data_IF_190084635053
#
_entry.id   IF_190084635053
#
_cell.length_a   1.000
_cell.length_b   1.000
_cell.length_c   1.000
_cell.angle_alpha   90.00
_cell.angle_beta   90.00
_cell.angle_gamma   90.00
#
_symmetry.space_group_name_H-M   'P 1'
#
loop_
_entity.id
_entity.type
_entity.pdbx_description
1 polymer ?
#
# COMPACT_ATOMS: atom_id res chain seq x y z
N UNK A 1 -11.33 2.04 18.39
CA UNK A 1 -11.59 1.41 17.45
C UNK A 1 -13.28 2.15 17.06
N UNK A 2 -13.64 1.46 16.12
CA UNK A 2 -15.18 2.41 15.46
C UNK A 2 -16.02 1.90 16.79
N UNK A 3 -16.16 0.74 17.34
CA UNK A 3 -16.74 0.42 18.42
C UNK A 3 -16.81 1.27 19.61
N UNK A 4 -15.59 1.53 20.02
CA UNK A 4 -15.41 2.48 21.31
C UNK A 4 -15.62 3.78 20.94
N UNK A 5 -15.86 3.91 19.56
CA UNK A 5 -15.99 5.64 19.18
C UNK A 5 -17.76 5.78 18.45
N UNK A 6 -18.46 4.56 18.87
CA UNK A 6 -19.95 4.64 18.28
C UNK A 6 -19.77 4.96 16.46
N UNK A 7 -18.69 4.87 16.05
CA UNK A 7 -18.82 4.84 14.39
C UNK A 7 -19.31 3.73 13.92
N UNK A 8 -19.63 2.68 14.29
CA UNK A 8 -19.93 1.37 13.57
C UNK A 8 -21.18 1.17 13.65
N UNK A 9 -22.07 2.27 13.98
CA UNK A 9 -23.89 2.53 13.59
C UNK A 9 -24.14 3.10 12.07
N UNK A 10 -22.55 3.92 11.85
CA UNK A 10 -22.87 5.06 10.77
C UNK A 10 -22.08 4.33 9.68
N UNK A 11 -21.24 3.06 10.14
CA UNK A 11 -20.80 2.11 8.53
C UNK A 11 -21.71 1.07 8.04
N UNK A 12 -21.98 1.53 6.47
CA UNK A 12 -22.23 1.26 5.31
C UNK A 12 -21.99 -0.16 4.52
N UNK A 13 -21.98 -1.34 5.38
CA UNK A 13 -21.74 -2.30 4.42
C UNK A 13 -22.13 -2.77 2.91
N UNK A 14 -21.42 -2.82 2.01
CA UNK A 14 -22.14 -3.80 1.03
C UNK A 14 -22.65 -2.29 -0.27
N UNK A 15 -21.91 -1.26 0.59
CA UNK A 15 -22.57 0.12 -0.48
C UNK A 15 -21.00 0.24 -1.47
N UNK A 16 -21.30 0.19 -2.91
CA UNK A 16 -20.17 0.76 -3.86
C UNK A 16 -20.54 1.97 -4.19
N UNK A 17 -19.54 2.90 -3.94
CA UNK A 17 -19.72 4.26 -5.04
C UNK A 17 -19.39 3.57 -6.29
N UNK A 18 -20.05 4.00 -7.40
CA UNK A 18 -19.60 4.02 -8.51
C UNK A 18 -19.48 5.48 -9.58
N UNK A 19 -19.92 6.07 -9.04
CA UNK A 19 -19.52 7.70 -9.64
C UNK A 19 -19.91 8.79 -8.67
N UNK A 20 -19.28 10.25 -8.80
CA UNK A 20 -19.57 11.02 -7.92
C UNK A 20 -19.49 12.11 -8.67
N UNK A 21 -20.28 13.20 -8.16
CA UNK A 21 -20.42 14.04 -9.21
C UNK A 21 -20.32 15.36 -8.69
N UNK A 22 -19.75 16.39 -8.42
CA UNK A 22 -19.67 17.77 -7.79
C UNK A 22 -20.49 18.87 -8.70
N UNK A 23 -21.70 19.32 -7.78
CA UNK A 23 -22.38 20.98 -8.48
C UNK A 23 -21.94 21.99 -7.60
N UNK A 24 -20.96 22.72 -8.37
CA UNK A 24 -20.48 23.86 -8.00
C UNK A 24 -21.49 25.29 -7.48
N UNK A 25 -23.09 24.93 -8.36
CA UNK A 25 -23.85 25.96 -7.91
C UNK A 25 -24.60 25.48 -6.61
N UNK A 26 -24.25 24.30 -6.32
CA UNK A 26 -24.57 23.78 -4.81
C UNK A 26 -24.06 23.31 -3.78
N UNK A 27 -22.80 23.54 -4.09
CA UNK A 27 -21.41 23.02 -3.33
C UNK A 27 -21.93 21.82 -2.60
N UNK A 28 -21.89 20.78 -3.71
CA UNK A 28 -22.90 19.50 -3.35
C UNK A 28 -21.78 18.27 -3.86
N UNK A 29 -21.56 17.10 -3.56
CA UNK A 29 -21.42 16.16 -4.12
C UNK A 29 -22.64 15.33 -4.27
N UNK A 30 -22.94 14.43 -5.75
CA UNK A 30 -23.85 13.36 -5.55
C UNK A 30 -23.35 12.58 -5.93
N UNK A 31 -23.39 11.40 -5.18
CA UNK A 31 -22.96 9.97 -4.95
C UNK A 31 -23.76 9.04 -5.75
N UNK A 32 -23.36 8.22 -6.73
CA UNK A 32 -23.81 6.98 -7.13
C UNK A 32 -23.87 5.47 -6.19
N UNK A 33 -24.72 4.76 -5.78
CA UNK A 33 -24.00 3.90 -4.94
C UNK A 33 -25.12 2.56 -4.95
N UNK A 34 -23.99 1.78 -5.28
CA UNK A 34 -24.76 0.16 -5.45
C UNK A 34 -24.35 -0.32 -4.33
N UNK A 35 -25.40 -1.00 -3.70
CA UNK A 35 -25.98 -2.03 -3.02
C UNK A 35 -25.35 -3.46 -3.66
N UNK A 36 -24.59 -4.31 -2.86
CA UNK A 36 -24.33 -5.85 -3.18
C UNK A 36 -25.67 -6.42 -3.30
N UNK A 37 -26.74 -6.34 -2.27
CA UNK A 37 -27.83 -7.38 -2.31
C UNK A 37 -29.26 -6.46 -3.41
N UNK A 38 -28.97 -5.86 -3.94
CA UNK A 38 -29.44 -5.03 -5.31
C UNK A 38 -29.01 -4.39 -6.26
N UNK A 39 -29.82 -4.72 -7.25
CA UNK A 39 -29.25 -4.38 -8.95
C UNK A 39 -29.45 -2.81 -8.44
N UNK A 40 -30.58 -1.85 -7.64
CA UNK A 40 -30.68 -0.90 -7.55
C UNK A 40 -29.24 0.23 -7.50
N UNK A 41 -29.02 1.40 -7.88
CA UNK A 41 -28.35 2.06 -7.43
C UNK A 41 -29.50 3.14 -6.71
N UNK A 42 -28.52 3.70 -5.21
CA UNK A 42 -28.88 4.80 -4.50
C UNK A 42 -27.88 6.13 -4.57
N UNK A 43 -28.97 6.99 -4.72
CA UNK A 43 -27.95 8.36 -4.43
C UNK A 43 -27.98 8.51 -2.92
N UNK A 44 -26.80 9.19 -3.01
CA UNK A 44 -26.59 9.73 -1.30
C UNK A 44 -25.66 11.54 -2.12
N UNK A 45 -25.93 12.25 -1.01
CA UNK A 45 -25.45 13.63 -1.26
C UNK A 45 -24.45 13.77 0.00
N UNK A 46 -23.19 14.65 -0.23
CA UNK A 46 -22.25 15.19 0.51
C UNK A 46 -21.62 16.45 0.26
N UNK A 47 -21.62 17.19 1.70
CA UNK A 47 -20.84 18.40 1.44
C UNK A 47 -19.10 18.10 1.43
N UNK A 48 -18.58 16.92 1.72
CA UNK A 48 -17.12 16.91 1.52
C UNK A 48 -16.89 14.99 1.15
N UNK A 49 -16.10 14.70 0.54
CA UNK A 49 -15.61 13.70 0.04
C UNK A 49 -14.46 13.10 0.91
N UNK A 50 -14.02 12.05 1.58
CA UNK A 50 -13.04 11.73 2.05
C UNK A 50 -12.60 10.32 1.65
N UNK A 51 -11.64 10.09 0.50
CA UNK A 51 -11.81 9.07 -0.17
C UNK A 51 -10.59 7.61 0.42
N UNK A 52 -10.90 6.91 1.10
CA UNK A 52 -10.10 5.79 1.99
C UNK A 52 -10.22 4.59 1.48
N UNK A 53 -10.49 4.65 -0.09
CA UNK A 53 -11.00 3.23 -0.84
C UNK A 53 -9.41 2.34 -1.22
N UNK A 54 -8.46 2.67 -0.54
CA UNK A 54 -7.39 2.39 -0.87
C UNK A 54 -6.80 2.36 -2.46
N UNK A 55 -6.28 1.33 -3.05
CA UNK A 55 -5.66 1.57 -4.24
C UNK A 55 -5.45 -0.20 -4.65
N UNK A 56 -5.75 -0.89 -4.30
CA UNK A 56 -5.99 -2.42 -4.89
C UNK A 56 -7.63 -2.61 -5.91
N UNK A 57 -7.14 -3.16 -6.94
CA UNK A 57 -8.44 -4.07 -7.47
C UNK A 57 -8.99 -5.13 -6.59
N UNK A 58 -10.01 -4.81 -6.65
CA UNK A 58 -10.38 -6.09 -5.46
C UNK A 58 -11.50 -6.97 -6.36
N UNK A 59 -11.96 -6.74 -7.89
CA UNK A 59 -12.68 -7.43 -8.53
C UNK A 59 -11.60 -8.30 -9.66
N UNK A 60 -10.16 -8.00 -9.38
CA UNK A 60 -9.68 -8.45 -10.43
C UNK A 60 -7.92 -8.73 -9.70
N UNK A 61 -7.35 -9.72 -9.59
CA UNK A 61 -5.92 -9.76 -9.28
C UNK A 61 -5.38 -9.59 -10.64
N UNK A 62 -3.84 -9.41 -9.84
CA UNK A 62 -2.78 -9.75 -11.33
C UNK A 62 -3.03 -10.99 -12.02
N UNK A 63 -3.26 -10.67 -13.27
CA UNK A 63 -2.48 -12.19 -14.22
C UNK A 63 -1.36 -11.83 -14.89
N UNK A 64 -0.14 -13.14 -14.35
CA UNK A 64 1.17 -13.00 -14.88
C UNK A 64 0.75 -13.67 -16.41
N UNK A 65 0.43 -13.62 -16.97
CA UNK A 65 0.18 -14.72 -17.87
C UNK A 65 1.31 -15.55 -18.03
N UNK A 66 0.86 -17.10 -16.83
CA UNK A 66 2.45 -18.14 -16.78
C UNK A 66 2.12 -18.94 -18.31
N UNK A 67 3.21 -19.23 -19.03
CA UNK A 67 2.94 -19.87 -20.03
C UNK A 67 2.54 -21.67 -19.63
N UNK A 68 1.61 -22.13 -20.17
CA UNK A 68 0.96 -23.36 -20.10
C UNK A 68 0.13 -23.40 -19.20
N UNK A 69 -0.11 -22.39 -18.14
CA UNK A 69 -0.69 -22.30 -16.86
C UNK A 69 -2.46 -23.76 -16.79
N UNK A 70 -2.73 -23.60 -18.21
CA UNK A 70 -4.44 -24.72 -18.05
C UNK A 70 -3.98 -25.93 -18.18
N UNK A 71 -2.61 -26.27 -17.99
CA UNK A 71 -1.91 -27.78 -18.18
C UNK A 71 -1.90 -28.49 -16.81
N UNK A 72 -1.85 -27.53 -15.76
CA UNK A 72 -1.85 -28.02 -14.24
C UNK A 72 -2.92 -28.42 -13.56
N UNK A 73 -2.94 -29.92 -13.37
CA UNK A 73 -4.07 -30.07 -12.84
C UNK A 73 -4.58 -30.20 -11.83
N UNK A 74 -3.53 -29.80 -10.39
CA UNK A 74 -3.48 -29.39 -8.80
C UNK A 74 -4.55 -28.36 -8.84
N UNK A 75 -4.65 -27.60 -7.63
CA UNK A 75 -5.28 -26.16 -7.69
C UNK A 75 -4.38 -24.91 -7.59
N UNK A 76 -5.11 -24.28 -8.71
CA UNK A 76 -4.31 -22.78 -8.50
C UNK A 76 -5.08 -21.77 -7.84
N UNK A 77 -3.98 -20.94 -7.03
CA UNK A 77 -4.89 -20.17 -5.85
C UNK A 77 -4.33 -18.78 -6.33
N UNK A 78 -5.34 -17.69 -6.47
CA UNK A 78 -4.73 -16.27 -6.42
C UNK A 78 -5.14 -16.27 -4.27
N UNK A 79 -4.54 -15.47 -3.45
CA UNK A 79 -4.37 -15.18 -2.43
C UNK A 79 -5.71 -13.80 -1.95
N UNK A 80 -5.64 -12.81 -3.02
CA UNK A 80 -6.79 -12.17 -2.50
C UNK A 80 -8.29 -13.21 -3.08
N UNK A 81 -8.00 -14.20 -3.20
CA UNK A 81 -9.35 -15.30 -3.92
C UNK A 81 -9.43 -16.31 -2.89
N UNK A 82 -8.70 -16.63 -1.61
CA UNK A 82 -8.30 -17.66 -1.07
C UNK A 82 -9.65 -18.36 -0.87
N UNK A 83 -9.94 -19.67 -1.21
CA UNK A 83 -10.64 -20.50 -0.78
C UNK A 83 -10.82 -20.73 0.35
N UNK A 84 -12.06 -20.94 1.30
CA UNK A 84 -12.39 -20.52 2.83
C UNK A 84 -11.80 -22.20 3.35
N UNK A 85 -12.20 -23.15 2.45
CA UNK A 85 -12.30 -24.47 2.61
C UNK A 85 -11.07 -25.34 1.99
N UNK A 86 -10.12 -24.70 1.62
CA UNK A 86 -8.74 -24.75 0.93
C UNK A 86 -8.10 -26.02 2.09
N UNK A 87 -8.20 -27.36 1.61
CA UNK A 87 -7.71 -28.40 2.44
C UNK A 87 -5.78 -28.26 1.89
N UNK A 88 -5.18 -28.07 2.41
CA UNK A 88 -3.59 -28.18 2.50
C UNK A 88 -2.64 -29.01 3.08
N UNK A 89 -3.86 -30.05 3.90
CA UNK A 89 -3.15 -31.41 4.69
C UNK A 89 -2.12 -32.13 3.55
N UNK A 90 -1.27 -32.23 4.16
CA UNK A 90 0.18 -33.37 3.52
C UNK A 90 0.58 -32.88 1.89
N UNK A 91 -0.10 -31.90 1.52
CA UNK A 91 0.04 -31.48 0.09
C UNK A 91 1.44 -30.47 -0.27
N UNK A 92 1.85 -30.58 -1.49
CA UNK A 92 3.42 -30.24 -1.80
C UNK A 92 2.70 -28.61 -2.25
N UNK A 93 3.61 -27.59 -1.83
CA UNK A 93 2.34 -26.33 -2.44
C UNK A 93 3.42 -25.55 -2.84
N UNK A 94 3.51 -24.66 -3.84
CA UNK A 94 4.48 -23.73 -4.56
C UNK A 94 4.14 -22.28 -4.24
N UNK A 95 4.65 -21.79 -3.86
CA UNK A 95 4.43 -20.21 -3.69
C UNK A 95 5.28 -19.34 -4.38
N UNK A 96 4.53 -18.99 -5.87
CA UNK A 96 5.19 -17.95 -6.73
C UNK A 96 4.78 -16.44 -6.48
N UNK A 97 6.59 -16.04 -6.47
CA UNK A 97 6.55 -14.55 -5.78
C UNK A 97 7.28 -14.48 -4.35
N UNK A 98 7.85 -13.31 -4.15
CA UNK A 98 8.87 -13.13 -3.00
C UNK A 98 8.09 -11.72 -2.27
N UNK A 99 6.96 -11.29 -2.44
CA UNK A 99 6.35 -10.21 -2.33
C UNK A 99 5.89 -10.45 -0.14
N UNK A 100 5.36 -9.60 0.38
CA UNK A 100 5.22 -9.60 1.51
C UNK A 100 3.76 -11.18 2.01
N UNK A 101 3.60 -11.17 0.79
CA UNK A 101 2.37 -12.25 0.89
C UNK A 101 2.90 -13.54 0.83
N UNK A 102 3.96 -13.87 -0.29
CA UNK A 102 4.39 -14.93 -0.30
C UNK A 102 5.26 -15.14 1.00
N UNK A 103 6.42 -14.32 1.36
CA UNK A 103 6.41 -14.17 2.84
C UNK A 103 5.98 -14.56 4.14
N UNK A 104 4.39 -13.88 4.31
CA UNK A 104 3.76 -14.62 4.77
C UNK A 104 3.41 -16.21 5.18
N UNK A 105 3.04 -16.25 3.87
CA UNK A 105 2.56 -17.72 3.08
C UNK A 105 3.23 -18.85 4.10
N UNK A 106 4.75 -18.81 3.30
CA UNK A 106 5.58 -19.75 3.75
C UNK A 106 5.70 -20.40 4.73
N UNK A 107 5.96 -19.61 5.88
CA UNK A 107 5.97 -20.27 7.21
C UNK A 107 4.24 -20.52 8.19
N UNK A 108 3.20 -19.94 7.44
CA UNK A 108 1.96 -20.12 7.80
C UNK A 108 1.39 -21.50 7.13
N UNK A 109 2.03 -21.34 6.04
CA UNK A 109 1.38 -23.15 5.69
C UNK A 109 2.35 -24.27 5.96
N UNK A 110 3.44 -24.44 6.77
CA UNK A 110 4.28 -25.13 7.46
C UNK A 110 3.77 -26.22 8.30
N UNK A 111 2.63 -26.01 9.02
CA UNK A 111 2.00 -26.05 10.14
C UNK A 111 1.39 -28.08 9.46
N UNK A 112 0.69 -27.76 8.81
CA UNK A 112 0.13 -28.76 7.84
C UNK A 112 0.59 -29.22 6.30
N UNK A 113 1.27 -28.54 5.64
CA UNK A 113 1.46 -29.18 4.46
C UNK A 113 2.97 -30.05 4.54
N UNK A 114 2.68 -30.60 3.53
CA UNK A 114 4.19 -31.97 3.76
C UNK A 114 5.36 -31.36 3.41
N UNK A 115 5.21 -29.94 2.01
CA UNK A 115 6.40 -28.95 2.07
C UNK A 115 5.68 -27.82 1.31
N UNK A 116 6.62 -26.97 2.00
CA UNK A 116 5.98 -25.12 1.37
C UNK A 116 7.21 -24.96 0.13
N UNK A 117 7.55 -24.54 -1.16
CA UNK A 117 8.41 -23.86 -1.66
C UNK A 117 7.96 -22.87 -2.36
N UNK A 118 8.54 -21.45 -1.76
CA UNK A 118 9.28 -20.41 -2.45
C UNK A 118 9.62 -20.34 -3.72
N UNK A 119 9.04 -20.08 -4.63
CA UNK A 119 9.55 -19.86 -6.05
C UNK A 119 9.71 -18.42 -6.24
N UNK A 120 10.73 -17.71 -6.76
CA UNK A 120 11.16 -16.21 -6.52
C UNK A 120 11.91 -16.22 -7.99
N UNK A 121 11.75 -15.07 -8.79
CA UNK A 121 12.18 -14.87 -9.78
C UNK A 121 13.94 -14.36 -9.41
N UNK A 122 13.91 -13.70 -8.43
CA UNK A 122 14.87 -12.92 -7.69
C UNK A 122 15.15 -12.50 -6.51
N UNK A 123 15.98 -12.63 -5.83
CA UNK A 123 16.11 -11.99 -3.86
C UNK A 123 15.87 -11.09 -3.88
N UNK A 124 14.96 -10.98 -2.86
CA UNK A 124 14.10 -9.86 -2.24
C UNK A 124 15.15 -9.32 -0.73
N UNK A 125 15.58 -8.58 -0.35
CA UNK A 125 15.64 -8.15 1.16
C UNK A 125 14.36 -8.31 2.17
N UNK A 126 15.41 -9.33 3.07
CA UNK A 126 14.46 -10.11 4.30
C UNK A 126 15.14 -9.33 5.34
N UNK A 127 13.85 -8.73 6.43
CA UNK A 127 14.84 -8.20 7.46
C UNK A 127 13.87 -8.90 8.59
N UNK A 128 14.78 -9.22 9.66
CA UNK A 128 13.36 -10.12 10.69
C UNK A 128 13.60 -8.20 11.74
N UNK A 129 12.23 -9.15 12.48
CA UNK A 129 11.59 -8.10 13.57
C UNK A 129 10.85 -8.95 14.46
N UNK A 130 11.11 -8.14 16.07
CA UNK A 130 10.22 -8.76 16.62
C UNK A 130 8.82 -8.46 16.56
N UNK A 131 7.84 -9.07 17.02
CA UNK A 131 6.28 -8.89 16.57
C UNK A 131 5.89 -7.69 17.98
N UNK A 132 6.43 -8.18 19.08
CA UNK A 132 6.32 -7.14 20.22
C UNK A 132 7.44 -6.21 20.13
N UNK A 133 7.17 -4.96 21.17
CA UNK A 133 8.13 -4.01 21.62
C UNK A 133 8.51 -3.98 22.91
N UNK A 134 9.45 -4.85 23.07
CA UNK A 134 9.87 -4.82 24.68
C UNK A 134 9.96 -3.56 25.32
N UNK A 135 10.44 -2.18 24.39
CA UNK A 135 10.51 -1.21 25.18
C UNK A 135 9.35 -0.50 25.38
N UNK A 136 8.47 -0.40 24.48
CA UNK A 136 7.19 -0.03 24.20
C UNK A 136 6.48 -0.92 25.57
N UNK A 137 6.50 -2.20 25.30
CA UNK A 137 5.59 -3.04 27.02
C UNK A 137 6.14 -2.56 28.39
N UNK A 138 7.94 -2.01 28.44
CA UNK A 138 8.16 -1.77 29.43
C UNK A 138 7.52 -0.13 29.67
N UNK A 139 7.74 0.54 29.17
CA UNK A 139 7.21 2.15 28.96
C UNK A 139 5.61 1.91 30.03
N UNK A 140 4.88 0.98 29.01
CA UNK A 140 3.68 0.83 29.30
C UNK A 140 3.72 0.43 31.31
N UNK A 141 4.34 0.06 32.10
CA UNK A 141 4.74 -0.48 33.41
C UNK A 141 4.63 0.96 33.83
N UNK A 142 5.56 1.24 33.34
CA UNK A 142 5.99 2.65 34.70
C UNK A 142 5.40 3.99 34.31
N UNK A 143 4.44 4.19 32.88
CA UNK A 143 4.31 5.54 32.59
C UNK A 143 2.69 5.21 31.97
N UNK A 144 2.05 6.42 32.24
CA UNK A 144 1.10 6.59 31.39
C UNK A 144 0.65 6.53 30.42
N UNK A 145 -0.67 5.65 29.80
CA UNK A 145 -0.42 5.41 28.41
C UNK A 145 -0.22 6.26 27.50
N UNK A 146 -0.68 7.68 27.61
CA UNK A 146 -0.31 8.84 26.22
C UNK A 146 1.15 9.02 26.52
N UNK A 147 1.69 9.08 27.69
CA UNK A 147 3.33 9.25 27.49
C UNK A 147 4.10 7.74 27.27
N UNK A 148 3.67 7.13 27.13
CA UNK A 148 4.28 5.85 26.78
C UNK A 148 3.78 5.86 25.27
N UNK A 149 3.08 5.71 24.69
CA UNK A 149 2.89 6.43 23.63
C UNK A 149 3.67 7.26 22.52
N UNK A 150 3.33 8.38 23.33
CA UNK A 150 4.01 9.54 22.35
C UNK A 150 5.79 9.41 22.38
N UNK A 151 6.07 8.50 23.15
CA UNK A 151 7.70 8.18 23.58
C UNK A 151 8.27 6.95 22.22
N UNK A 152 7.14 6.25 22.34
CA UNK A 152 7.35 4.90 21.74
C UNK A 152 6.95 5.11 20.34
N UNK A 153 6.67 5.73 20.25
CA UNK A 153 5.94 7.03 18.50
C UNK A 153 7.38 7.37 17.80
N UNK A 154 8.01 8.26 18.75
CA UNK A 154 8.92 9.33 18.57
C UNK A 154 10.03 8.43 18.44
N UNK A 155 10.58 6.75 19.21
CA UNK A 155 11.45 6.71 19.29
C UNK A 155 11.05 5.46 17.68
N UNK A 156 9.76 4.65 17.91
CA UNK A 156 10.01 4.04 16.13
C UNK A 156 9.78 4.60 14.82
N UNK A 157 9.45 6.47 14.71
CA UNK A 157 9.49 7.12 13.37
C UNK A 157 10.79 7.55 13.94
N UNK A 158 11.45 7.83 14.49
CA UNK A 158 13.13 8.10 14.65
C UNK A 158 14.06 6.88 13.66
N UNK A 159 13.74 5.97 14.59
CA UNK A 159 14.81 4.83 14.69
C UNK A 159 14.57 4.40 13.02
N UNK A 160 13.33 4.17 12.33
CA UNK A 160 13.10 3.91 11.05
C UNK A 160 13.71 5.36 9.97
N UNK A 161 13.61 6.17 10.31
CA UNK A 161 14.12 7.53 9.34
C UNK A 161 15.96 7.03 9.51
N UNK A 162 16.37 7.28 10.84
CA UNK A 162 17.57 7.04 10.79
C UNK A 162 18.06 6.00 9.52
N UNK A 163 17.66 4.69 10.04
CA UNK A 163 17.77 3.11 9.70
C UNK A 163 17.43 3.22 7.77
N UNK A 164 17.23 4.38 7.50
CA UNK A 164 16.29 4.72 5.98
C UNK A 164 17.86 5.42 5.77
N UNK A 165 17.82 6.53 5.98
CA UNK A 165 18.64 8.00 5.61
C UNK A 165 20.45 6.85 5.61
N UNK A 166 20.70 6.22 6.94
CA UNK A 166 22.09 5.56 6.75
C UNK A 166 21.96 4.26 5.34
N UNK A 167 21.09 3.71 5.29
CA UNK A 167 21.19 2.66 4.12
C UNK A 167 21.28 3.01 2.95
N UNK A 168 20.73 4.93 2.94
CA UNK A 168 20.76 5.44 1.36
C UNK A 168 21.97 5.87 1.34
N UNK A 169 22.74 6.43 2.88
CA UNK A 169 24.18 6.99 2.28
C UNK A 169 25.19 6.27 2.17
N UNK A 170 24.70 4.98 2.94
CA UNK A 170 26.08 3.87 2.84
C UNK A 170 25.69 1.97 2.48
N UNK A 171 25.34 2.44 0.90
CA UNK A 171 24.14 1.53 0.44
C UNK A 171 25.03 0.42 0.60
N UNK A 172 26.70 0.06 0.16
CA UNK A 172 26.91 -1.30 0.42
C UNK A 172 27.44 -1.59 1.83
N UNK A 173 27.65 -0.75 2.43
CA UNK A 173 27.57 -1.25 4.25
C UNK A 173 25.85 -1.87 4.30
N UNK A 174 24.53 -1.12 4.28
CA UNK A 174 23.60 -2.04 4.64
C UNK A 174 23.98 -3.10 3.70
N UNK A 175 23.91 -3.24 2.66
CA UNK A 175 23.46 -4.19 1.98
C UNK A 175 24.17 -5.54 2.56
N UNK A 176 25.58 -5.14 3.15
CA UNK A 176 26.47 -6.04 3.67
C UNK A 176 25.71 -6.69 5.31
N UNK A 177 24.88 -5.63 5.65
CA UNK A 177 24.61 -5.69 7.11
C UNK A 177 22.57 -6.86 6.51
N UNK A 178 22.33 -6.36 6.14
CA UNK A 178 20.95 -6.82 6.35
C UNK A 178 21.45 -8.72 5.46
N UNK A 179 22.36 -8.86 4.37
CA UNK A 179 22.69 -10.61 4.33
C UNK A 179 23.36 -11.00 5.28
N UNK A 180 23.91 -10.39 5.88
CA UNK A 180 24.60 -10.90 7.23
C UNK A 180 23.55 -11.43 8.49
N UNK A 181 22.59 -10.48 8.27
CA UNK A 181 22.09 -11.16 9.36
C UNK A 181 20.72 -12.42 9.23
N UNK A 182 20.74 -12.20 7.45
CA UNK A 182 19.92 -13.61 7.09
C UNK A 182 20.96 -14.83 7.51
N UNK A 183 22.31 -15.03 7.14
CA UNK A 183 23.13 -15.62 7.05
C UNK A 183 23.25 -15.94 8.65
N UNK A 184 22.90 -15.22 9.83
CA UNK A 184 23.14 -16.23 11.28
C UNK A 184 21.70 -16.47 11.54
N UNK A 185 20.53 -16.33 10.65
CA UNK A 185 19.64 -16.84 10.68
C UNK A 185 19.63 -18.57 9.85
N UNK A 186 20.03 -18.23 8.89
CA UNK A 186 19.85 -20.21 8.57
C UNK A 186 21.44 -20.92 8.23
N UNK A 187 20.63 -21.98 8.45
CA UNK A 187 21.56 -23.03 8.82
C UNK A 187 22.78 -23.19 7.95
N UNK A 188 23.95 -23.37 8.31
CA UNK A 188 25.25 -23.53 7.37
C UNK A 188 25.25 -24.26 6.41
N UNK A 189 25.50 -24.04 5.29
CA UNK A 189 25.43 -23.97 3.74
C UNK A 189 24.59 -23.95 2.97
N UNK A 190 23.17 -23.40 4.01
CA UNK A 190 22.24 -22.83 3.02
C UNK A 190 22.98 -21.75 1.88
N UNK A 191 22.66 -22.21 0.57
CA UNK A 191 22.95 -20.78 -0.50
C UNK A 191 22.31 -19.66 -0.63
N UNK A 192 22.96 -18.91 0.54
CA UNK A 192 22.79 -17.36 0.34
C UNK A 192 22.36 -16.57 -0.42
N UNK A 193 23.45 -16.76 -1.59
CA UNK A 193 23.97 -15.92 -2.23
C UNK A 193 22.93 -15.55 -3.10
N UNK A 194 22.71 -17.18 -3.68
CA UNK A 194 21.46 -17.57 -4.81
C UNK A 194 20.17 -17.31 -4.29
N UNK A 195 19.69 -17.38 -3.14
CA UNK A 195 18.66 -17.13 -2.56
C UNK A 195 17.80 -15.69 -1.90
N UNK A 196 18.91 -14.95 -1.45
CA UNK A 196 18.76 -14.31 -0.05
C UNK A 196 19.45 -12.75 -0.59
N UNK A 197 20.31 -12.53 -1.71
CA UNK A 197 21.28 -11.76 -2.20
C UNK A 197 21.04 -10.86 -3.66
N UNK A 198 20.45 -9.76 -2.87
CA UNK A 198 19.53 -8.64 -4.36
C UNK A 198 20.16 -7.97 -4.79
N UNK A 199 20.38 -8.26 -6.39
CA UNK A 199 21.35 -7.54 -7.50
C UNK A 199 21.21 -6.17 -7.07
N UNK A 200 20.14 -5.10 -6.16
CA UNK A 200 19.76 -4.01 -5.79
C UNK A 200 20.66 -3.88 -4.67
N UNK A 201 20.48 -2.50 -4.02
CA UNK A 201 20.40 -1.70 -2.55
C UNK A 201 19.73 -2.03 -2.07
N UNK A 202 19.57 -1.80 -0.89
CA UNK A 202 18.30 -1.70 0.29
C UNK A 202 17.57 -0.31 -0.23
N UNK A 203 16.53 -0.38 0.04
CA UNK A 203 15.25 -0.10 -0.35
C UNK A 203 15.43 1.02 -1.72
N UNK A 204 16.07 0.39 -2.74
CA UNK A 204 15.85 0.34 -4.45
C UNK A 204 14.29 0.09 -4.71
N UNK A 205 14.46 -1.13 -3.98
CA UNK A 205 12.73 -1.72 -4.33
C UNK A 205 12.45 -2.55 -2.38
N UNK A 206 11.42 -2.90 -2.64
CA UNK A 206 11.03 -3.35 -0.90
C UNK A 206 11.60 -4.30 -0.23
N UNK A 207 11.67 -3.79 0.74
CA UNK A 207 12.23 -4.52 2.05
C UNK A 207 11.43 -5.36 3.00
N UNK A 208 11.59 -6.49 2.94
CA UNK A 208 10.41 -7.29 3.50
C UNK A 208 10.85 -7.88 5.08
N UNK A 209 9.72 -7.51 5.78
CA UNK A 209 10.13 -7.72 7.27
C UNK A 209 9.42 -9.02 7.23
N UNK A 210 9.85 -9.75 8.19
CA UNK A 210 9.53 -11.52 8.66
C UNK A 210 9.06 -10.93 10.11
N UNK A 211 8.33 -11.09 10.79
CA UNK A 211 7.95 -11.14 12.25
C UNK A 211 8.39 -13.01 12.87
N UNK A 212 9.55 -12.72 13.74
CA UNK A 212 10.02 -13.30 14.70
C UNK A 212 10.56 -14.75 14.36
N UNK A 213 11.36 -14.22 13.26
CA UNK A 213 12.28 -15.24 12.82
C UNK A 213 11.08 -16.44 11.74
N UNK A 214 10.25 -16.50 11.64
CA UNK A 214 9.21 -17.76 11.59
C UNK A 214 9.55 -18.10 9.89
N UNK A 215 9.93 -17.30 8.75
CA UNK A 215 10.10 -17.98 7.57
C UNK A 215 11.64 -18.62 7.78
N UNK A 216 12.62 -18.47 8.79
CA UNK A 216 14.17 -18.69 8.94
C UNK A 216 13.62 -20.02 9.37
N UNK A 217 12.80 -19.75 10.65
CA UNK A 217 12.58 -21.30 11.77
C UNK A 217 12.12 -22.17 10.46
N UNK A 218 10.62 -22.23 9.52
CA UNK A 218 10.34 -22.95 8.61
C UNK A 218 11.20 -23.32 8.03
N UNK A 219 12.68 -22.66 7.35
CA UNK A 219 13.52 -23.29 6.75
C UNK A 219 14.12 -24.04 7.02
N UNK A 220 14.57 -23.49 8.23
CA UNK A 220 16.00 -24.48 9.18
C UNK A 220 15.18 -26.08 9.55
N UNK A 221 13.84 -25.83 10.38
CA UNK A 221 13.12 -26.86 10.17
C UNK A 221 12.99 -27.99 9.05
N UNK A 222 13.46 -27.80 7.89
CA UNK A 222 12.65 -28.56 6.10
C UNK A 222 11.47 -28.40 6.06
N UNK A 223 10.25 -27.77 6.44
CA UNK A 223 9.34 -27.39 6.13
C UNK A 223 9.06 -26.45 5.23
N UNK A 224 9.99 -25.90 5.35
CA UNK A 224 9.89 -24.78 3.94
C UNK A 224 11.39 -25.01 3.17
N UNK A 225 11.27 -24.75 1.60
CA UNK A 225 12.54 -24.49 1.06
C UNK A 225 12.04 -22.67 0.12
N UNK A 226 13.09 -22.84 -0.45
CA UNK A 226 13.34 -21.52 -1.33
C UNK A 226 13.86 -21.52 -2.57
N UNK A 227 13.38 -21.52 -3.46
CA UNK A 227 13.67 -21.90 -5.41
C UNK A 227 13.96 -20.33 -5.72
N UNK A 228 15.25 -19.96 -6.78
CA UNK A 228 15.27 -18.79 -7.00
C UNK A 228 15.69 -19.05 -9.09
N UNK A 229 14.50 -18.92 -9.63
CA UNK A 229 14.72 -19.58 -10.66
C UNK A 229 13.55 -18.68 -11.81
N UNK A 230 13.55 -18.91 -12.90
CA UNK A 230 12.39 -18.19 -13.56
C UNK A 230 11.52 -19.63 -14.46
N UNK A 231 9.91 -19.25 -14.21
CA UNK A 231 9.42 -20.53 -14.51
C UNK A 231 9.83 -20.75 -15.87
N UNK A 232 9.52 -21.31 -17.00
CA UNK A 232 9.79 -21.88 -18.39
C UNK A 232 8.42 -22.31 -18.70
N UNK A 233 7.53 -23.23 -17.97
CA UNK A 233 5.98 -23.51 -18.11
C UNK A 233 5.39 -24.33 -17.39
N UNK A 234 4.15 -24.43 -17.00
CA UNK A 234 3.55 -25.04 -15.83
C UNK A 234 3.10 -26.10 -16.67
N UNK A 235 3.01 -27.51 -15.94
CA UNK A 235 2.90 -29.16 -16.01
C UNK A 235 2.09 -29.93 -15.70
N UNK A 236 1.46 -30.77 -15.85
CA UNK A 236 0.17 -31.54 -14.98
C UNK A 236 0.84 -31.40 -13.37
N UNK A 237 1.51 -32.10 -13.51
CA UNK A 237 2.34 -31.79 -12.05
C UNK A 237 3.08 -30.61 -11.30
N UNK A 238 2.83 -29.85 -11.84
CA UNK A 238 3.59 -28.53 -11.37
C UNK A 238 4.32 -27.65 -11.97
N UNK A 239 5.69 -26.82 -12.01
CA UNK A 239 6.05 -26.20 -12.42
C UNK A 239 7.70 -26.31 -12.71
N UNK A 240 7.70 -26.37 -14.52
CA UNK A 240 9.39 -26.62 -14.80
C UNK A 240 10.11 -25.15 -14.94
N UNK A 241 11.37 -25.45 -14.86
CA UNK A 241 12.26 -23.83 -14.65
C UNK A 241 13.13 -24.04 -15.73
N UNK A 242 13.42 -22.59 -15.82
CA UNK A 242 14.61 -22.04 -16.84
C UNK A 242 15.43 -23.32 -16.64
N UNK A 243 16.12 -23.74 -15.71
CA UNK A 243 17.34 -24.92 -15.39
C UNK A 243 16.81 -26.39 -15.73
N UNK A 244 15.92 -26.40 -15.76
CA UNK A 244 15.33 -27.62 -16.19
C UNK A 244 14.75 -28.28 -15.29
N UNK A 245 15.06 -27.72 -13.65
CA UNK A 245 14.98 -28.51 -12.67
C UNK A 245 12.81 -28.07 -13.18
N UNK A 246 11.74 -29.67 -11.92
CA UNK A 246 10.50 -29.36 -11.79
C UNK A 246 10.34 -29.48 -10.39
N UNK A 247 9.38 -28.16 -10.33
CA UNK A 247 8.99 -28.45 -8.55
C UNK A 247 7.79 -29.08 -8.97
N UNK A 248 7.62 -30.36 -8.18
CA UNK A 248 6.01 -30.87 -8.02
C UNK A 248 5.19 -30.06 -7.36
N UNK A 249 4.10 -30.02 -7.61
CA UNK A 249 2.92 -29.27 -6.80
C UNK A 249 1.54 -30.12 -6.58
N UNK A 250 1.21 -29.48 -5.81
CA UNK A 250 -0.45 -30.44 -5.17
C UNK A 250 -1.15 -28.74 -5.40
N UNK A 251 -0.67 -27.89 -4.87
CA UNK A 251 -1.22 -26.17 -5.12
C UNK A 251 -0.26 -25.26 -5.33
N UNK A 252 -0.54 -24.53 -6.37
CA UNK A 252 0.06 -23.79 -6.65
C UNK A 252 -0.50 -22.20 -6.09
N UNK A 253 0.43 -21.26 -5.30
CA UNK A 253 -0.37 -20.46 -4.71
C UNK A 253 0.71 -18.82 -5.59
N UNK A 254 -0.43 -18.52 -6.56
CA UNK A 254 0.04 -17.29 -7.27
C UNK A 254 0.31 -15.71 -6.51
N UNK A 255 1.45 -15.56 -6.25
CA UNK A 255 1.52 -14.73 -4.51
C UNK A 255 2.10 -13.66 -5.47
N UNK A 256 1.87 -13.39 -7.14
CA UNK A 256 2.64 -11.90 -8.16
C UNK A 256 2.14 -10.93 -7.88
N UNK A 257 1.88 -10.55 -6.92
CA UNK A 257 1.02 -8.86 -6.71
C UNK A 257 -0.43 -8.71 -7.08
N UNK A 258 -0.62 -7.63 -7.18
CA UNK A 258 -2.23 -6.98 -7.21
C UNK A 258 -2.16 -6.15 -8.40
N UNK A 259 -3.23 -6.00 -8.51
CA UNK A 259 -3.41 -4.75 -9.68
C UNK A 259 -4.07 -3.55 -8.98
N UNK A 260 -3.64 -2.06 -9.62
CA UNK A 260 -4.35 -1.08 -8.75
C UNK A 260 -5.08 -0.41 -9.49
N UNK A 261 -5.94 -0.15 -8.67
CA UNK A 261 -7.18 0.88 -8.95
C UNK A 261 -7.04 1.99 -9.08
N UNK A 262 -7.79 2.91 -9.44
CA UNK A 262 -7.53 4.54 -8.86
C UNK A 262 -8.75 4.43 -7.80
N UNK A 263 -9.34 5.59 -7.37
CA UNK A 263 -10.40 5.81 -6.31
C UNK A 263 -11.47 4.35 -6.23
N UNK A 264 -11.06 3.66 -6.06
CA UNK A 264 -11.60 2.21 -5.94
C UNK A 264 -12.57 2.21 -6.97
N UNK A 265 -12.29 2.62 -8.38
CA UNK A 265 -12.73 2.29 -9.55
C UNK A 265 -14.24 2.90 -10.45
N UNK A 266 -14.66 3.89 -9.19
CA UNK A 266 -15.42 5.34 -9.20
C UNK A 266 -15.50 5.82 -10.21
N UNK A 267 -16.02 6.75 -11.00
CA UNK A 267 -15.83 7.57 -11.89
C UNK A 267 -16.20 8.99 -11.17
N UNK A 268 -15.94 10.21 -11.40
CA UNK A 268 -15.95 11.41 -11.14
C UNK A 268 -15.77 12.08 -12.20
N UNK A 269 -17.15 13.50 -11.58
CA UNK A 269 -17.10 14.72 -12.62
C UNK A 269 -17.00 15.85 -11.91
N UNK A 270 -16.68 16.99 -12.00
CA UNK A 270 -17.10 18.66 -11.05
C UNK A 270 -18.18 19.29 -12.71
N UNK A 271 -18.94 19.91 -12.44
CA UNK A 271 -19.95 20.58 -13.23
C UNK A 271 -20.58 20.10 -14.43
N UNK A 272 -20.20 18.56 -14.79
CA UNK A 272 -20.34 17.51 -15.90
C UNK A 272 -19.09 17.42 -16.39
N UNK A 273 -18.58 17.65 -16.44
CA UNK A 273 -16.65 17.56 -17.17
C UNK A 273 -16.21 16.22 -16.17
N UNK A 274 -16.34 14.93 -16.86
CA UNK A 274 -15.41 14.01 -16.83
C UNK A 274 -13.71 14.45 -16.17
N UNK A 275 -13.33 13.99 -14.63
CA UNK A 275 -11.85 14.08 -14.48
C UNK A 275 -11.26 12.99 -14.77
N UNK A 276 -10.30 13.04 -15.51
CA UNK A 276 -9.26 12.50 -15.54
C UNK A 276 -7.63 12.64 -14.61
N UNK A 277 -7.71 11.77 -13.69
CA UNK A 277 -7.02 11.72 -12.72
C UNK A 277 -5.64 11.69 -13.23
N UNK A 278 -5.35 10.95 -14.29
CA UNK A 278 -3.69 10.69 -15.01
C UNK A 278 -3.02 12.60 -15.40
N UNK A 279 -4.36 13.59 -15.44
CA UNK A 279 -3.89 14.27 -16.13
C UNK A 279 -3.75 15.78 -14.96
N UNK A 280 -4.34 15.02 -13.68
CA UNK A 280 -4.30 16.10 -12.62
C UNK A 280 -2.95 16.00 -11.64
N UNK A 281 -3.16 17.66 -11.12
CA UNK A 281 -1.68 17.18 -10.18
C UNK A 281 -2.16 17.24 -9.05
N UNK A 282 -1.42 16.29 -7.79
CA UNK A 282 -1.68 16.66 -6.14
C UNK A 282 -1.41 17.62 -5.39
N UNK A 283 -2.19 17.94 -4.84
CA UNK A 283 -2.16 19.13 -3.79
C UNK A 283 -1.76 18.51 -2.48
N UNK A 284 -0.68 18.65 -2.18
CA UNK A 284 -0.31 17.87 -0.09
C UNK A 284 -0.34 16.04 -0.98
N UNK A 285 -0.03 16.25 -1.80
CA UNK A 285 -0.50 14.34 -2.28
C UNK A 285 -2.24 13.75 -1.17
N UNK A 286 -2.60 15.24 -1.24
CA UNK A 286 -4.18 14.79 -0.35
C UNK A 286 -5.36 15.24 -1.44
N UNK A 287 -5.21 16.64 -1.87
CA UNK A 287 -6.49 16.89 -2.81
C UNK A 287 -6.21 16.70 -4.50
N UNK A 288 -6.66 16.87 -5.19
CA UNK A 288 -6.27 16.96 -6.51
C UNK A 288 -6.54 18.15 -7.19
N UNK A 289 -6.03 18.72 -8.20
CA UNK A 289 -6.42 20.13 -8.45
C UNK A 289 -7.48 20.37 -9.09
N UNK A 290 -7.99 20.96 -8.89
CA UNK A 290 -9.64 21.51 -9.62
C UNK A 290 -10.75 20.49 -9.22
N UNK A 291 -10.59 20.08 -8.22
CA UNK A 291 -11.30 19.11 -7.40
C UNK A 291 -11.53 19.42 -6.03
N UNK A 292 -13.14 19.90 -5.67
CA UNK A 292 -13.62 20.67 -4.71
C UNK A 292 -13.79 19.40 -3.78
N UNK A 293 -13.48 20.05 -2.64
CA UNK A 293 -14.43 19.14 -1.30
C UNK A 293 -13.76 17.86 -1.65
N UNK A 294 -12.26 17.26 -1.76
CA UNK A 294 -12.44 15.79 -1.90
C UNK A 294 -10.78 15.76 -1.38
N UNK A 295 -10.62 14.61 -0.33
CA UNK A 295 -9.78 14.40 -0.02
C UNK A 295 -9.11 12.71 -0.66
N UNK A 296 -7.98 12.32 -0.65
CA UNK A 296 -7.52 11.07 -0.98
C UNK A 296 -6.56 10.54 0.03
N UNK A 297 -6.72 9.22 0.48
CA UNK A 297 -5.59 8.88 1.17
C UNK A 297 -4.53 7.76 0.53
N UNK A 298 -3.48 8.00 0.84
CA UNK A 298 -2.25 7.42 0.32
C UNK A 298 -1.38 7.48 1.40
N UNK A 299 -1.05 6.40 2.33
CA UNK A 299 0.20 6.20 3.52
C UNK A 299 1.79 6.28 2.61
N UNK A 300 2.57 6.20 3.28
CA UNK A 300 3.83 6.12 2.68
C UNK A 300 4.49 4.94 2.37
N UNK A 301 5.08 4.65 1.64
CA UNK A 301 6.00 3.71 0.87
C UNK A 301 7.36 2.75 1.89
N UNK A 302 7.68 4.13 2.60
CA UNK A 302 8.89 3.43 3.49
C UNK A 302 8.35 3.93 4.81
N UNK A 303 7.59 3.82 5.62
CA UNK A 303 6.79 4.01 6.92
C UNK A 303 5.42 3.69 6.71
N UNK A 304 4.86 3.66 8.47
CA UNK A 304 3.75 3.10 8.38
C UNK A 304 2.77 4.23 7.74
N UNK A 305 2.01 3.46 7.34
CA UNK A 305 0.63 4.40 6.53
C UNK A 305 -0.82 5.23 7.63
N UNK A 306 0.06 5.01 8.83
CA UNK A 306 -1.51 5.22 9.68
C UNK A 306 -0.26 6.57 10.40
N UNK A 307 0.66 7.17 10.22
CA UNK A 307 1.38 8.01 10.57
C UNK A 307 0.83 9.48 9.39
N UNK A 308 0.81 9.20 8.07
CA UNK A 308 0.03 10.03 7.33
C UNK A 308 -1.20 9.83 7.10
N UNK A 309 -2.40 8.87 7.54
CA UNK A 309 -3.89 8.92 7.97
C UNK A 309 -3.75 10.04 9.02
N UNK A 310 -2.74 9.89 10.08
CA UNK A 310 -3.16 10.62 11.36
C UNK A 310 -3.32 12.03 11.03
N UNK A 311 -2.22 12.93 10.11
CA UNK A 311 -1.88 13.81 9.56
C UNK A 311 -2.42 14.62 8.29
N UNK A 312 -3.40 13.57 7.71
CA UNK A 312 -4.48 14.33 7.00
C UNK A 312 -6.08 14.11 7.65
N UNK A 313 -5.83 13.77 8.76
CA UNK A 313 -7.27 13.20 9.14
C UNK A 313 -7.03 14.98 10.29
N UNK A 314 -6.11 15.26 10.72
CA UNK A 314 -5.79 16.53 10.98
C UNK A 314 -6.44 17.80 10.74
N UNK A 315 -5.51 17.74 9.69
CA UNK A 315 -5.83 18.92 8.54
C UNK A 315 -6.66 18.83 8.06
N UNK A 316 -7.64 17.94 7.96
CA UNK A 316 -8.91 18.23 7.20
C UNK A 316 -9.97 18.02 8.39
N UNK A 317 -9.75 17.88 9.37
CA UNK A 317 -10.30 18.71 10.66
C UNK A 317 -10.30 20.12 10.58
N UNK A 318 -8.94 20.36 10.46
CA UNK A 318 -9.15 21.83 10.93
C UNK A 318 -9.62 22.49 9.56
N UNK A 319 -9.79 22.20 8.56
CA UNK A 319 -10.08 22.73 7.14
C UNK A 319 -10.96 22.76 7.12
N UNK A 320 -12.45 21.82 7.04
CA UNK A 320 -13.64 21.60 7.94
C UNK A 320 -14.04 23.00 8.70
N UNK A 321 -13.20 22.88 9.70
CA UNK A 321 -13.64 23.64 10.51
C UNK A 321 -13.49 25.28 10.25
N UNK A 322 -12.37 25.56 9.54
CA UNK A 322 -12.16 26.69 8.81
C UNK A 322 -13.67 27.15 7.88
N UNK A 323 -14.15 26.28 7.27
CA UNK A 323 -15.01 26.23 6.61
C UNK A 323 -16.10 26.97 7.05
N UNK A 324 -16.65 25.95 8.06
CA UNK A 324 -17.73 26.39 9.18
C UNK A 324 -18.21 27.24 10.04
N UNK A 325 -16.37 27.91 10.02
CA UNK A 325 -15.78 29.37 10.66
C UNK A 325 -16.24 30.34 9.82
N UNK A 326 -15.83 30.00 8.75
CA UNK A 326 -15.71 31.49 7.55
C UNK A 326 -17.48 31.54 6.70
N UNK A 327 -18.29 30.74 6.82
CA UNK A 327 -19.31 30.22 6.39
C UNK A 327 -18.93 30.20 4.75
N UNK A 328 -17.66 29.28 4.41
CA UNK A 328 -17.17 28.70 3.30
C UNK A 328 -17.98 27.53 2.84
N UNK A 329 -18.29 26.92 1.82
CA UNK A 329 -18.93 25.73 1.42
C UNK A 329 -18.06 24.85 0.16
N UNK A 330 -16.87 25.72 -0.25
CA UNK A 330 -16.31 25.04 -0.99
C UNK A 330 -14.65 25.10 -0.80
N UNK A 331 -13.78 24.59 -0.73
CA UNK A 331 -12.63 24.03 -0.38
C UNK A 331 -11.44 23.24 -2.12
N UNK A 332 -10.63 24.00 -2.82
CA UNK A 332 -10.66 23.54 -3.89
C UNK A 332 -9.04 24.37 -3.80
N UNK A 333 -7.97 23.11 -4.19
CA UNK A 333 -6.74 23.68 -4.51
C UNK A 333 -6.79 23.76 -6.34
N UNK A 334 -5.91 24.95 -6.67
CA UNK A 334 -5.99 25.28 -7.90
C UNK A 334 -4.32 25.25 -7.90
N UNK A 335 -3.85 25.12 -9.25
CA UNK A 335 -2.54 25.31 -9.78
C UNK A 335 -2.19 27.14 -10.12
N UNK A 336 -1.74 27.89 -9.42
CA UNK A 336 -1.52 29.44 -10.04
C UNK A 336 -1.18 29.29 -11.09
N UNK A 337 -1.63 30.63 -11.87
CA UNK A 337 -0.65 30.64 -13.24
C UNK A 337 -0.01 30.70 -13.54
N UNK A 338 1.15 31.10 -12.51
CA UNK A 338 2.95 31.12 -12.30
C UNK A 338 3.28 29.68 -12.29
N UNK A 339 2.44 28.85 -11.71
CA UNK A 339 3.27 27.41 -12.11
C UNK A 339 2.40 26.69 -13.01
N UNK A 340 1.47 27.23 -13.94
CA UNK A 340 0.94 26.44 -15.10
C UNK A 340 2.66 25.27 -15.65
N UNK A 341 3.04 25.79 -16.34
CA UNK A 341 4.20 25.18 -16.71
C UNK A 341 5.21 24.46 -15.80
N UNK A 342 4.70 24.54 -14.69
CA UNK A 342 5.67 23.51 -13.41
C UNK A 342 5.80 22.25 -13.97
N UNK A 343 7.34 21.70 -14.03
CA UNK A 343 7.18 20.12 -14.26
C UNK A 343 6.23 19.22 -13.49
N UNK A 344 5.98 18.25 -14.08
CA UNK A 344 5.30 17.30 -13.34
C UNK A 344 6.14 15.68 -13.71
N UNK A 345 5.82 15.19 -12.52
CA UNK A 345 6.44 13.46 -12.53
C UNK A 345 4.84 12.49 -12.26
N UNK A 346 5.73 11.27 -11.77
CA UNK A 346 4.83 10.38 -11.72
C UNK A 346 4.24 10.56 -9.94
N UNK A 347 3.27 10.18 -9.93
CA UNK A 347 2.70 10.74 -8.36
C UNK A 347 3.73 9.80 -7.40
N UNK A 348 4.61 8.57 -7.11
CA UNK A 348 5.38 8.50 -6.66
C UNK A 348 6.61 8.12 -7.69
N UNK A 349 7.31 9.00 -8.01
CA UNK A 349 8.96 8.73 -8.95
C UNK A 349 10.05 7.75 -8.68
N UNK A 350 10.21 7.66 -7.31
CA UNK A 350 11.24 6.68 -6.45
C UNK A 350 10.89 5.21 -6.08
N UNK A 351 9.72 4.94 -6.76
CA UNK A 351 9.33 3.43 -6.32
C UNK A 351 9.49 2.30 -7.70
N UNK A 352 10.12 1.77 -7.91
CA UNK A 352 10.51 0.60 -8.82
C UNK A 352 9.77 -0.53 -9.12
N UNK A 353 8.74 -0.56 -7.98
CA UNK A 353 7.95 -1.94 -7.84
C UNK A 353 7.24 -2.20 -9.24
N UNK A 354 7.44 -3.36 -9.74
CA UNK A 354 6.43 -3.27 -10.98
C UNK A 354 5.04 -3.30 -10.89
N UNK A 355 4.82 -3.49 -9.66
CA UNK A 355 2.70 -3.19 -9.51
C UNK A 355 2.10 -2.07 -9.61
N UNK A 356 3.38 -1.04 -9.05
CA UNK A 356 3.22 -0.03 -8.66
C UNK A 356 3.37 0.70 -10.20
N UNK A 357 4.66 0.58 -11.28
CA UNK A 357 4.90 0.99 -12.60
C UNK A 357 3.91 0.58 -13.60
N UNK A 358 3.16 -0.81 -13.51
CA UNK A 358 2.21 -1.34 -14.21
C UNK A 358 0.88 -0.17 -14.21
N UNK A 359 0.74 0.42 -13.08
CA UNK A 359 -0.42 1.28 -13.70
C UNK A 359 0.14 2.93 -12.78
N UNK A 360 1.15 2.97 -13.00
CA UNK A 360 1.51 4.60 -12.91
C UNK A 360 1.11 5.64 -13.81
N UNK A 361 0.79 5.32 -14.49
CA UNK A 361 0.02 5.90 -15.59
C UNK A 361 -1.38 6.65 -15.44
N UNK A 362 -2.31 5.87 -14.71
CA UNK A 362 -3.47 6.26 -14.32
C UNK A 362 -3.57 7.07 -13.14
N UNK A 363 -2.33 6.75 -12.47
CA UNK A 363 -2.10 7.88 -11.58
C UNK A 363 -2.03 9.40 -11.53
N UNK A 364 -2.60 9.99 -10.70
CA UNK A 364 -2.21 11.90 -10.62
C UNK A 364 -0.99 11.47 -10.72
N UNK A 365 -0.41 13.00 -11.03
CA UNK A 365 0.98 13.26 -11.25
C UNK A 365 1.37 14.44 -9.80
N UNK A 366 2.49 14.38 -9.83
CA UNK A 366 2.81 15.21 -8.62
C UNK A 366 3.42 16.50 -9.55
N UNK A 367 4.28 18.04 -9.29
CA UNK A 367 4.87 18.59 -9.24
C UNK A 367 6.44 18.31 -9.13
N UNK A 368 7.41 19.34 -8.58
CA UNK A 368 8.43 19.45 -8.07
C UNK A 368 8.91 20.53 -7.34
N UNK A 369 7.53 21.00 -6.40
CA UNK A 369 7.70 22.10 -5.18
C UNK A 369 6.54 21.79 -4.84
N UNK A 370 6.55 21.95 -2.93
CA UNK A 370 5.40 22.43 -2.46
C UNK A 370 4.68 23.71 -2.83
N UNK A 371 3.35 23.49 -2.63
CA UNK A 371 2.29 22.24 -2.44
C UNK A 371 2.08 21.13 -2.82
N UNK A 372 2.90 21.26 -4.07
CA UNK A 372 2.46 20.63 -5.68
C UNK A 372 3.06 18.71 -5.20
N UNK A 373 4.40 18.43 -4.39
CA UNK A 373 5.28 17.40 -4.21
C UNK A 373 4.42 16.74 -3.42
N UNK A 374 4.43 15.17 -3.77
CA UNK A 374 4.43 14.24 -2.74
C UNK A 374 5.89 13.45 -2.12
N UNK A 375 5.98 14.27 -1.07
CA UNK A 375 7.30 14.21 -0.35
C UNK A 375 7.76 12.87 0.33
N UNK A 376 7.05 11.79 0.50
CA UNK A 376 7.10 10.55 0.87
C UNK A 376 8.09 10.88 2.46
N UNK A 377 7.33 11.87 3.19
CA UNK A 377 8.82 12.33 3.70
C UNK A 377 7.89 12.47 5.16
N UNK A 378 7.53 11.60 6.58
CA UNK A 378 6.64 12.01 7.63
C UNK A 378 7.00 13.50 8.11
N UNK A 379 8.31 14.01 8.61
CA UNK A 379 8.90 15.02 9.13
C UNK A 379 8.49 16.15 8.47
N UNK A 380 9.10 16.30 6.96
CA UNK A 380 8.54 17.18 5.85
C UNK A 380 7.06 17.64 5.74
N UNK A 381 6.19 16.62 5.58
CA UNK A 381 4.80 16.67 5.73
C UNK A 381 4.06 17.09 6.88
N UNK A 382 4.49 16.45 8.37
CA UNK A 382 4.33 17.33 9.42
C UNK A 382 4.28 18.63 9.55
N UNK A 383 5.69 19.23 9.34
CA UNK A 383 5.74 20.33 9.41
C UNK A 383 4.73 21.44 8.39
N UNK A 384 4.88 20.46 6.89
CA UNK A 384 4.12 21.09 5.83
C UNK A 384 2.24 21.36 6.40
N UNK A 385 1.73 20.28 6.74
CA UNK A 385 0.67 19.90 6.99
C UNK A 385 0.41 21.16 8.22
N UNK A 386 1.07 21.59 9.08
CA UNK A 386 1.03 22.04 10.14
C UNK A 386 0.77 24.01 10.17
N UNK A 387 1.11 24.10 8.51
CA UNK A 387 1.05 25.76 8.26
C UNK A 387 -0.69 25.91 8.67
N UNK A 388 -0.77 27.08 8.78
CA UNK A 388 -2.11 27.54 8.11
C UNK A 388 -2.60 27.24 7.22
N UNK A 389 -4.00 27.64 7.12
CA UNK A 389 -4.39 26.85 5.52
C UNK A 389 -4.80 28.09 4.80
N UNK A 390 -4.72 29.24 5.54
CA UNK A 390 -5.00 30.56 4.79
C UNK A 390 -3.65 30.71 4.33
N UNK A 391 -2.52 30.43 4.58
CA UNK A 391 -0.94 30.93 4.18
C UNK A 391 -0.78 30.36 2.95
N UNK A 392 -1.48 29.44 2.58
CA UNK A 392 -1.25 28.78 1.07
C UNK A 392 -2.08 29.25 -0.15
N UNK A 393 -1.46 30.02 -0.90
CA UNK A 393 -2.51 30.80 -2.37
C UNK A 393 -3.22 29.49 -3.36
N UNK A 394 -2.43 28.45 -3.05
CA UNK A 394 -3.12 27.61 -4.34
C UNK A 394 -4.62 26.64 -3.28
N UNK A 395 -4.76 26.86 -2.08
CA UNK A 395 -5.94 26.27 -1.49
C UNK A 395 -7.19 28.08 -1.26
N UNK A 396 -7.83 27.74 -2.43
CA UNK A 396 -9.23 28.81 -2.53
C UNK A 396 -10.22 28.40 -1.66
N UNK A 397 -11.03 29.15 -0.55
CA UNK A 397 -11.85 28.90 -0.17
C UNK A 397 -13.34 29.92 -0.92
N UNK A 398 -14.41 29.55 -0.92
CA UNK A 398 -15.40 30.30 -1.49
C UNK A 398 -16.83 29.76 -0.75
N UNK A 399 -18.04 30.61 -0.80
CA UNK A 399 -19.36 30.39 -0.36
C UNK A 399 -20.05 29.77 -1.76
N UNK A 400 -20.79 29.05 -1.97
CA UNK A 400 -21.81 29.20 -3.25
C UNK A 400 -22.24 30.06 -3.48
N UNK A 401 -22.20 30.52 -4.79
CA UNK A 401 -23.15 31.56 -5.77
C UNK A 401 -24.31 31.75 -5.20
N UNK A 402 -24.39 32.91 -4.29
CA UNK A 402 -25.99 33.11 -4.28
C UNK A 402 -26.67 32.79 -5.17
N UNK A 403 -27.91 32.44 -5.29
CA UNK A 403 -29.16 32.10 -6.47
C UNK A 403 -29.22 33.25 -7.15
#
# INVERSE_FOLDING_TARGET
TAAENAIEQHIRYGHRLISASWCSKQSLWTLDIRQDNSAAVVQMTCNFLYMCAGYYNYDQPHDPQFPEVDSFKGTLVHPQFWPKDLDYQDKRVVIVGSGATAMTLLPAMTDKAKQVTMLQRSPTYVLTRASEDSIANGLRKILPATWAYAITRVKNTLSQEVLFKQAQAFPKIAKRFFIGQVRKKLSKGYDIDKHFTPKYFPWDQRLCLVPDEDMFKAINSGGANVVTDHIKRFTETGIELETGEHLEADIIVSATGLKLLVMGGATFSVDGEAIDFSSQTTYKGLMISDVPNMVTIFGYINASWTLRADLAAEWVCRALNHMSSTQTTKMVPVVPESLKDMPTKDWIADFPAGYMQRSMHLQPRQGNQAPWVNSQNFRKERALFGKPLTSDEALHFSAAASP
#
